data_IF_113339424676
#
_entry.id   IF_113339424676
#
_cell.length_a   1.000
_cell.length_b   1.000
_cell.length_c   1.000
_cell.angle_alpha   90.00
_cell.angle_beta   90.00
_cell.angle_gamma   90.00
#
_symmetry.space_group_name_H-M   'P 1'
#
loop_
_entity.id
_entity.type
_entity.pdbx_description
1 polymer ?
#
# COMPACT_ATOMS: atom_id res chain seq x y z
N UNK A 1 -16.28 13.87 12.83
CA UNK A 1 -16.89 14.11 11.12
C UNK A 1 -15.44 12.98 10.47
N UNK A 2 -16.76 12.41 9.24
CA UNK A 2 -15.95 10.75 8.53
C UNK A 2 -15.81 11.27 7.43
N UNK A 3 -14.68 10.99 6.36
CA UNK A 3 -14.64 11.25 4.89
C UNK A 3 -14.16 9.67 4.39
N UNK A 4 -14.96 10.06 3.51
CA UNK A 4 -14.68 8.31 2.71
C UNK A 4 -14.63 8.83 1.51
N UNK A 5 -13.89 7.83 0.96
CA UNK A 5 -13.32 7.87 -1.04
C UNK A 5 -14.22 6.81 -1.83
N UNK A 6 -14.58 7.10 -3.04
CA UNK A 6 -14.56 6.41 -4.21
C UNK A 6 -13.49 6.68 -5.38
N UNK A 7 -13.21 5.09 -5.83
CA UNK A 7 -12.18 5.15 -7.23
C UNK A 7 -13.09 5.71 -8.13
N UNK A 8 -14.26 4.99 -8.09
CA UNK A 8 -15.54 5.38 -9.23
C UNK A 8 -16.50 5.22 -8.90
N UNK A 9 -17.17 6.51 -9.25
CA UNK A 9 -18.60 7.08 -9.48
C UNK A 9 -19.33 6.16 -10.54
N UNK A 10 -20.20 5.16 -10.11
CA UNK A 10 -21.01 4.46 -10.92
C UNK A 10 -22.60 4.24 -10.60
N UNK A 11 -22.87 5.45 -10.29
CA UNK A 11 -24.08 5.38 -9.32
C UNK A 11 -25.06 4.49 -8.62
N UNK A 12 -25.71 3.56 -8.38
CA UNK A 12 -25.88 2.92 -7.34
C UNK A 12 -24.99 1.68 -7.02
N UNK A 13 -23.94 1.47 -7.88
CA UNK A 13 -22.86 0.59 -8.03
C UNK A 13 -21.50 1.15 -7.46
N UNK A 14 -21.89 2.47 -7.05
CA UNK A 14 -20.44 2.85 -5.89
C UNK A 14 -20.12 2.45 -5.10
N UNK A 15 -18.83 2.13 -4.41
CA UNK A 15 -18.24 1.94 -3.06
C UNK A 15 -17.51 2.64 -2.70
N UNK A 16 -18.08 3.15 -1.50
CA UNK A 16 -17.10 4.00 -0.55
C UNK A 16 -16.36 3.19 0.48
N UNK A 17 -15.24 3.73 0.25
CA UNK A 17 -14.50 3.00 2.13
C UNK A 17 -14.25 4.32 2.82
N UNK A 18 -13.72 4.13 4.02
CA UNK A 18 -13.31 4.95 4.76
C UNK A 18 -12.11 5.47 4.84
N UNK A 19 -11.86 6.72 4.70
CA UNK A 19 -10.26 7.10 4.69
C UNK A 19 -10.28 7.88 5.75
N UNK A 20 -9.80 7.54 7.14
CA UNK A 20 -10.27 8.39 8.21
C UNK A 20 -8.67 8.01 8.92
N UNK A 21 -8.07 8.86 9.44
CA UNK A 21 -6.98 8.99 10.31
C UNK A 21 -7.08 8.34 11.45
N UNK A 22 -8.03 8.02 12.36
CA UNK A 22 -8.71 7.04 12.92
C UNK A 22 -8.15 8.04 14.40
N UNK A 23 -8.99 7.28 15.51
CA UNK A 23 -8.71 8.13 17.20
C UNK A 23 -8.55 6.80 18.03
N UNK A 24 -7.96 6.34 18.93
CA UNK A 24 -7.41 5.44 19.80
C UNK A 24 -7.43 3.94 19.43
N UNK A 25 -6.95 3.80 18.26
CA UNK A 25 -6.94 2.53 17.46
C UNK A 25 -8.32 2.43 17.02
N UNK A 26 -9.17 3.40 17.06
CA UNK A 26 -10.76 3.19 16.44
C UNK A 26 -11.26 4.06 14.98
N UNK A 27 -11.73 3.81 14.41
CA UNK A 27 -12.47 4.97 13.65
C UNK A 27 -13.01 6.45 13.93
N UNK A 28 -12.66 7.36 12.35
CA UNK A 28 -13.23 8.54 12.78
C UNK A 28 -11.63 9.57 12.17
N UNK A 29 -11.84 10.73 12.66
CA UNK A 29 -10.56 11.48 12.74
C UNK A 29 -10.33 12.14 14.19
N UNK A 30 -9.18 12.68 14.58
CA UNK A 30 -8.63 13.49 15.79
C UNK A 30 -9.40 14.63 16.01
N UNK A 31 -9.45 15.65 16.99
CA UNK A 31 -10.28 16.77 17.19
C UNK A 31 -8.93 17.55 17.20
N UNK A 32 -9.07 18.58 16.64
CA UNK A 32 -7.77 19.25 16.07
C UNK A 32 -7.45 20.70 16.35
N UNK A 33 -7.26 21.54 18.15
CA UNK A 33 -7.52 22.32 18.70
C UNK A 33 -6.84 23.48 17.09
N UNK A 34 -8.24 24.28 17.27
CA UNK A 34 -8.13 25.35 16.15
C UNK A 34 -8.02 25.16 14.37
N UNK A 35 -8.71 24.48 14.31
CA UNK A 35 -8.18 23.25 13.25
C UNK A 35 -9.51 21.91 12.65
N UNK A 36 -10.12 21.81 11.37
CA UNK A 36 -11.22 21.05 11.54
C UNK A 36 -10.38 19.53 11.53
N UNK A 37 -11.14 18.32 11.96
CA UNK A 37 -10.87 17.24 11.61
C UNK A 37 -10.37 16.23 10.65
N UNK A 38 -10.79 17.00 9.41
CA UNK A 38 -10.54 16.50 8.38
C UNK A 38 -9.38 17.49 7.52
N UNK A 39 -8.74 18.45 8.42
CA UNK A 39 -7.35 19.10 7.83
C UNK A 39 -6.49 18.89 7.50
N UNK A 40 -6.55 17.19 7.37
CA UNK A 40 -5.03 16.29 7.26
C UNK A 40 -5.15 16.01 5.39
N UNK A 41 -6.62 16.28 5.24
CA UNK A 41 -6.75 16.01 3.59
C UNK A 41 -5.99 16.65 2.57
N UNK A 42 -6.34 18.14 3.29
CA UNK A 42 -5.28 19.34 2.20
C UNK A 42 -4.24 19.50 2.75
N UNK A 43 -3.78 19.07 3.83
CA UNK A 43 -2.76 20.09 4.72
C UNK A 43 -1.37 18.55 4.54
N UNK A 44 -2.23 17.44 4.29
CA UNK A 44 -1.01 16.92 3.56
C UNK A 44 -1.40 15.60 2.04
N UNK A 45 -2.38 14.92 2.57
CA UNK A 45 -3.21 14.31 1.56
C UNK A 45 -3.09 14.52 0.08
N UNK A 46 -3.89 15.81 -0.04
CA UNK A 46 -3.81 16.20 -1.02
C UNK A 46 -3.07 17.56 -1.53
N UNK A 47 -2.18 17.16 -1.06
CA UNK A 47 -0.87 18.46 -1.38
C UNK A 47 -0.19 17.53 -2.43
N UNK A 48 -0.06 18.41 -3.47
CA UNK A 48 0.80 18.19 -4.62
C UNK A 48 1.87 17.05 -4.73
N UNK A 49 2.90 16.98 -3.36
CA UNK A 49 3.31 15.99 -3.18
C UNK A 49 3.38 14.71 -2.96
N UNK A 50 2.04 14.41 -2.13
CA UNK A 50 1.75 13.40 -1.42
C UNK A 50 0.78 12.62 -2.60
N UNK A 51 0.19 13.89 -2.94
CA UNK A 51 -1.34 12.98 -4.53
C UNK A 51 -0.19 12.56 -5.54
N UNK A 52 1.29 12.99 -5.75
CA UNK A 52 1.73 12.44 -6.52
C UNK A 52 2.66 11.06 -6.48
N UNK A 53 2.90 11.15 -5.31
CA UNK A 53 3.39 10.07 -4.72
C UNK A 53 1.95 9.12 -4.90
N UNK A 54 1.02 9.39 -4.06
CA UNK A 54 -0.20 8.34 -4.31
C UNK A 54 -0.53 7.95 -6.01
N UNK A 55 -0.50 8.39 -6.47
CA UNK A 55 -0.65 8.03 -8.15
C UNK A 55 0.45 7.54 -8.73
N UNK A 56 1.44 7.47 -8.23
CA UNK A 56 2.72 7.11 -9.14
C UNK A 56 2.96 5.84 -8.09
N UNK A 57 3.07 5.81 -6.89
CA UNK A 57 3.24 4.62 -5.62
C UNK A 57 2.49 3.67 -5.02
N UNK A 58 1.33 3.88 -5.13
CA UNK A 58 0.24 3.16 -4.91
C UNK A 58 -1.49 3.04 -5.55
N UNK A 59 -1.83 4.04 -6.29
CA UNK A 59 -2.43 3.84 -7.12
C UNK A 59 -2.24 2.53 -8.24
N UNK A 60 -3.50 1.69 -8.48
CA UNK A 60 -3.06 0.71 -9.37
C UNK A 60 -4.70 0.91 -10.18
N UNK A 61 -4.61 0.28 -11.16
CA UNK A 61 -5.87 -0.52 -12.10
C UNK A 61 -5.77 -1.77 -12.37
N UNK A 62 -6.28 -2.43 -11.66
CA UNK A 62 -6.58 -4.17 -11.92
C UNK A 62 -7.49 -3.97 -12.56
N UNK A 63 -7.31 -5.24 -14.21
CA UNK A 63 -8.38 -5.44 -15.04
C UNK A 63 -8.18 -7.02 -14.38
N UNK A 64 -9.46 -7.39 -14.62
CA UNK A 64 -10.21 -8.33 -13.93
C UNK A 64 -11.23 -9.35 -15.11
N UNK A 65 -11.20 -10.40 -15.68
CA UNK A 65 -11.89 -10.66 -16.86
C UNK A 65 -12.96 -11.73 -16.09
N UNK A 66 -14.33 -11.47 -15.98
CA UNK A 66 -15.33 -12.21 -16.15
C UNK A 66 -15.06 -13.33 -16.82
N UNK A 67 -15.07 -14.70 -16.07
CA UNK A 67 -14.63 -16.03 -16.69
C UNK A 67 -16.45 -16.63 -17.32
N UNK A 68 -17.40 -15.99 -17.13
CA UNK A 68 -18.77 -15.97 -18.04
C UNK A 68 -19.17 -15.44 -19.19
N UNK A 69 -18.58 -13.57 -18.87
CA UNK A 69 -19.07 -13.09 -19.79
C UNK A 69 -18.10 -12.27 -20.58
N UNK A 70 -16.78 -12.81 -20.36
CA UNK A 70 -15.93 -12.00 -21.00
C UNK A 70 -15.69 -10.75 -21.08
N UNK A 71 -16.48 -9.89 -20.05
CA UNK A 71 -16.09 -8.52 -19.94
C UNK A 71 -15.06 -8.39 -19.06
N UNK A 72 -14.22 -7.63 -19.45
CA UNK A 72 -12.89 -6.73 -18.73
C UNK A 72 -13.92 -5.49 -17.72
N UNK A 73 -13.42 -5.67 -16.73
CA UNK A 73 -13.74 -5.03 -15.77
C UNK A 73 -12.49 -4.38 -15.18
N UNK A 74 -11.98 -3.07 -14.97
CA UNK A 74 -11.02 -2.82 -14.50
C UNK A 74 -11.52 -1.57 -13.21
N UNK A 75 -11.11 -2.26 -12.18
CA UNK A 75 -11.11 -1.69 -10.98
C UNK A 75 -9.93 -0.64 -10.10
N UNK A 76 -10.17 0.31 -9.92
CA UNK A 76 -8.53 1.28 -9.52
C UNK A 76 -8.58 1.02 -7.92
N UNK A 77 -7.81 0.64 -7.46
CA UNK A 77 -7.39 0.31 -6.08
C UNK A 77 -6.81 1.47 -5.73
N UNK A 78 -7.13 2.40 -4.93
CA UNK A 78 -6.19 3.02 -3.86
C UNK A 78 -5.87 2.79 -2.64
N UNK A 79 -5.11 3.33 -1.96
CA UNK A 79 -4.63 3.10 -0.46
C UNK A 79 -5.60 3.58 0.42
N UNK A 80 -6.12 3.04 1.86
CA UNK A 80 -6.55 3.31 2.78
C UNK A 80 -5.76 4.44 3.66
N UNK A 81 -6.33 4.99 4.73
CA UNK A 81 -5.09 6.12 4.80
C UNK A 81 -4.35 5.37 5.96
N UNK A 82 -4.58 4.57 6.97
CA UNK A 82 -4.25 3.74 7.89
C UNK A 82 -3.00 2.99 6.86
N UNK A 83 -3.75 2.64 5.64
CA UNK A 83 -2.08 1.59 4.70
C UNK A 83 -1.25 2.74 4.20
N UNK A 84 -1.66 4.07 3.68
CA UNK A 84 -0.87 5.08 3.40
C UNK A 84 0.47 5.60 4.13
N UNK A 85 -0.14 6.06 5.21
CA UNK A 85 0.75 6.24 6.67
C UNK A 85 1.47 5.39 7.44
N UNK A 86 0.95 3.87 7.35
CA UNK A 86 2.12 2.97 7.65
C UNK A 86 3.51 2.65 6.77
N UNK A 87 3.12 2.62 5.37
CA UNK A 87 4.22 2.66 4.28
C UNK A 87 4.92 3.54 4.32
N UNK A 88 3.93 5.27 4.41
CA UNK A 88 4.72 6.46 4.51
C UNK A 88 6.08 6.21 5.75
N UNK A 89 5.63 6.02 6.48
CA UNK A 89 6.03 6.45 8.03
C UNK A 89 7.24 5.07 7.94
N UNK A 90 7.07 4.24 7.36
CA UNK A 90 8.23 2.89 7.58
C UNK A 90 9.25 3.43 6.49
N UNK A 91 8.66 3.67 5.41
CA UNK A 91 9.57 4.52 4.11
C UNK A 91 10.92 5.16 5.22
N UNK A 92 10.34 6.08 5.78
CA UNK A 92 10.88 7.50 6.67
C UNK A 92 11.63 7.18 7.79
N UNK A 93 10.94 6.01 8.40
CA UNK A 93 11.83 5.46 9.27
C UNK A 93 13.18 5.11 9.18
N UNK A 94 13.03 3.87 8.19
CA UNK A 94 14.19 3.27 7.13
C UNK A 94 15.18 4.43 6.52
N UNK A 95 15.10 5.59 5.95
CA UNK A 95 15.86 6.40 5.48
C UNK A 95 16.39 6.93 6.79
N UNK A 96 16.07 7.15 7.93
CA UNK A 96 16.30 7.84 9.10
C UNK A 96 17.28 6.93 10.34
N UNK A 97 17.17 5.58 9.95
CA UNK A 97 17.39 4.49 10.63
C UNK A 97 18.86 3.73 10.47
N UNK A 98 19.55 3.48 11.49
CA UNK A 98 20.57 2.34 11.36
C UNK A 98 20.41 1.00 10.52
N UNK A 99 20.65 0.44 10.02
CA UNK A 99 20.19 -0.70 9.30
C UNK A 99 20.07 -2.06 10.55
N UNK A 100 19.33 -3.12 10.42
CA UNK A 100 19.12 -3.88 11.16
C UNK A 100 17.95 -3.39 12.45
N UNK A 101 17.18 -2.40 12.22
CA UNK A 101 15.68 -2.42 13.28
C UNK A 101 14.73 -2.96 12.79
N UNK A 102 14.05 -3.24 13.74
CA UNK A 102 12.63 -4.39 13.94
C UNK A 102 11.54 -3.09 14.04
N UNK A 103 10.28 -3.67 13.20
CA UNK A 103 9.21 -2.85 13.16
C UNK A 103 8.25 -3.99 13.41
N UNK A 104 6.85 -3.45 13.74
CA UNK A 104 5.75 -4.22 14.05
C UNK A 104 4.92 -2.90 13.54
N UNK A 105 3.75 -3.71 12.91
CA UNK A 105 2.66 -3.05 12.09
C UNK A 105 1.89 -3.92 12.59
N UNK A 106 0.78 -3.40 13.54
CA UNK A 106 -0.61 -4.39 14.01
C UNK A 106 -1.89 -3.62 12.69
N UNK A 107 -2.22 -4.27 12.26
CA UNK A 107 -3.92 -4.00 11.65
C UNK A 107 -4.61 -4.99 11.56
N UNK A 108 -6.09 -4.58 11.77
CA UNK A 108 -7.01 -5.94 12.07
C UNK A 108 -7.08 -6.90 11.03
N UNK A 109 -7.89 -7.72 10.80
CA UNK A 109 -7.90 -8.72 9.67
C UNK A 109 -9.30 -7.69 8.88
N UNK A 110 -8.79 -8.25 7.59
CA UNK A 110 -9.69 -7.36 6.47
C UNK A 110 -9.04 -6.14 6.45
N UNK A 111 -7.87 -5.63 6.80
CA UNK A 111 -7.49 -4.38 6.58
C UNK A 111 -7.02 -3.45 5.20
N UNK A 112 -6.93 -4.94 4.68
CA UNK A 112 -5.59 -5.15 3.57
C UNK A 112 -4.09 -5.01 3.62
N UNK A 113 -3.82 -5.82 4.71
CA UNK A 113 -2.78 -5.77 5.10
C UNK A 113 -1.42 -6.05 3.87
N UNK A 114 -1.87 -7.27 2.69
CA UNK A 114 -1.77 -7.79 1.60
C UNK A 114 -1.22 -6.56 0.81
N UNK A 115 -1.80 -5.26 0.50
CA UNK A 115 -1.54 -4.61 -0.38
C UNK A 115 -0.31 -3.41 0.45
N UNK A 116 -0.79 -3.01 1.48
CA UNK A 116 0.13 -2.72 2.49
C UNK A 116 1.65 -3.34 2.27
N UNK A 117 2.19 -4.72 2.28
CA UNK A 117 3.13 -4.88 2.14
C UNK A 117 3.60 -5.03 0.75
N UNK A 118 2.86 -5.21 -0.15
CA UNK A 118 3.25 -4.85 -1.21
C UNK A 118 3.46 -3.64 -1.77
N UNK A 119 2.60 -2.75 -1.61
CA UNK A 119 3.24 -0.82 -1.83
C UNK A 119 4.55 -0.95 -1.01
N UNK A 120 4.91 -1.55 0.13
CA UNK A 120 5.84 -0.85 1.19
C UNK A 120 7.42 -1.89 0.04
N UNK A 121 7.11 -3.32 -0.17
CA UNK A 121 8.07 -4.32 -0.62
C UNK A 121 8.35 -3.42 -2.04
N UNK A 122 7.80 -3.12 -2.89
CA UNK A 122 8.07 -1.81 -4.01
C UNK A 122 8.86 -0.72 -3.82
N UNK A 123 7.98 0.05 -2.56
CA UNK A 123 8.80 1.60 -2.70
C UNK A 123 10.04 0.83 -1.58
N UNK A 124 10.62 0.05 -1.43
CA UNK A 124 11.38 -0.23 -0.71
C UNK A 124 13.13 -0.81 -1.96
N UNK A 125 12.08 -1.96 -3.00
CA UNK A 125 13.09 -1.82 -3.66
C UNK A 125 13.62 -0.45 -4.83
N UNK A 126 12.68 0.31 -5.09
CA UNK A 126 13.23 1.71 -5.70
C UNK A 126 13.67 2.16 -4.75
N UNK A 127 13.63 2.06 -3.12
CA UNK A 127 14.30 3.55 -2.23
C UNK A 127 15.79 3.32 -2.97
N UNK A 128 16.37 4.36 -2.97
CA UNK A 128 17.89 4.61 -3.32
C UNK A 128 18.19 5.83 -2.26
N UNK A 129 19.75 5.17 -1.82
CA UNK A 129 20.38 6.19 -1.26
C UNK A 129 20.68 7.95 -1.91
N UNK A 130 21.47 9.07 -1.22
CA UNK A 130 22.12 9.89 -1.68
C UNK A 130 22.96 10.00 -2.59
N UNK A 131 23.83 8.81 -2.49
CA UNK A 131 24.51 8.40 -3.90
C UNK A 131 24.16 7.63 -5.29
N UNK A 132 23.11 7.62 -5.06
CA UNK A 132 22.07 7.19 -5.95
C UNK A 132 21.84 5.49 -6.14
N UNK A 133 22.93 4.94 -5.37
CA UNK A 133 22.84 3.73 -5.59
C UNK A 133 21.19 3.19 -4.58
N UNK A 134 21.11 1.66 -4.66
CA UNK A 134 19.88 1.10 -4.13
C UNK A 134 20.11 1.11 -2.58
N UNK A 135 19.65 1.25 -1.60
CA UNK A 135 19.17 1.13 -0.07
C UNK A 135 19.50 -0.24 0.22
N UNK A 136 18.99 -1.03 -0.71
CA UNK A 136 18.96 -2.46 -0.02
C UNK A 136 19.17 -2.92 -1.71
N UNK A 137 20.00 -3.97 -1.27
CA UNK A 137 20.29 -5.20 -2.57
C UNK A 137 19.21 -6.16 -2.58
N UNK A 138 18.36 -6.62 -1.89
CA UNK A 138 17.05 -7.11 -2.05
C UNK A 138 16.28 -7.44 -0.97
N UNK A 139 14.53 -7.34 -1.03
CA UNK A 139 13.86 -7.78 -0.30
C UNK A 139 12.94 -8.77 -0.25
N UNK A 140 12.87 -9.53 0.99
CA UNK A 140 12.82 -10.94 1.23
C UNK A 140 10.83 -10.91 2.04
N UNK A 141 10.37 -11.34 1.56
CA UNK A 141 8.54 -11.11 1.88
C UNK A 141 8.30 -12.99 1.98
N UNK A 142 8.53 -12.87 3.74
CA UNK A 142 7.81 -14.32 3.94
C UNK A 142 6.62 -14.55 4.48
N UNK A 143 5.51 -15.27 4.11
CA UNK A 143 4.51 -15.38 4.68
C UNK A 143 4.46 -16.87 4.94
N UNK A 144 3.68 -17.23 5.85
CA UNK A 144 3.10 -18.46 6.70
C UNK A 144 1.84 -19.45 6.12
N UNK A 145 1.31 -18.55 5.41
CA UNK A 145 -0.27 -19.10 4.36
C UNK A 145 0.11 -18.53 2.73
N UNK A 146 -0.24 -20.40 2.99
CA UNK A 146 0.08 -20.31 1.08
C UNK A 146 -1.01 -19.52 0.47
N UNK A 147 -2.30 -19.26 1.07
CA UNK A 147 -3.40 -18.00 0.29
C UNK A 147 -3.13 -16.66 0.61
N UNK A 148 -2.36 -16.09 1.64
CA UNK A 148 -1.64 -15.39 2.04
C UNK A 148 -0.61 -14.94 1.20
N UNK A 149 0.30 -15.54 0.47
CA UNK A 149 1.15 -15.79 -0.30
C UNK A 149 0.76 -15.67 -2.27
N UNK A 150 -0.18 -16.07 -2.35
CA UNK A 150 -0.92 -16.23 -3.25
C UNK A 150 -1.48 -14.58 -3.69
N UNK A 151 -1.62 -14.14 -2.74
CA UNK A 151 -2.61 -12.82 -2.75
C UNK A 151 -1.64 -11.79 -3.14
N UNK A 152 -0.42 -11.87 -2.41
CA UNK A 152 0.96 -11.30 -2.29
C UNK A 152 1.24 -11.21 -3.87
N UNK A 153 1.57 -12.54 -4.32
CA UNK A 153 2.20 -12.50 -5.83
C UNK A 153 0.95 -12.46 -7.13
N UNK A 154 -0.10 -11.96 -6.69
CA UNK A 154 -1.27 -11.52 -7.63
C UNK A 154 -0.96 -10.26 -7.74
N UNK A 155 -1.06 -9.71 -6.19
CA UNK A 155 -0.88 -8.01 -5.99
C UNK A 155 0.49 -7.77 -6.25
N UNK A 156 1.52 -8.05 -6.51
CA UNK A 156 2.92 -7.71 -6.86
C UNK A 156 2.48 -7.95 -8.68
N UNK A 157 2.42 -8.82 -9.00
CA UNK A 157 2.04 -9.41 -10.64
C UNK A 157 1.44 -8.05 -11.00
N UNK A 158 0.27 -7.36 -10.76
CA UNK A 158 -0.45 -6.79 -11.16
C UNK A 158 0.53 -5.02 -10.88
N UNK A 159 1.46 -4.97 -10.05
CA UNK A 159 2.66 -4.13 -10.30
C UNK A 159 3.37 -4.56 -11.66
N UNK A 160 2.84 -3.93 -12.88
CA UNK A 160 3.64 -4.27 -14.46
C UNK A 160 5.43 -4.03 -14.14
N UNK A 161 5.65 -3.24 -12.98
CA UNK A 161 7.24 -2.47 -12.85
C UNK A 161 8.32 -3.45 -12.23
N UNK A 162 7.46 -4.59 -11.39
CA UNK A 162 7.97 -5.94 -10.39
C UNK A 162 8.11 -7.18 -11.10
N UNK A 163 6.90 -6.63 -11.97
CA UNK A 163 7.12 -8.79 -12.66
C UNK A 163 8.23 -9.32 -13.07
N UNK A 164 9.31 -8.24 -13.91
CA UNK A 164 10.86 -8.65 -13.95
C UNK A 164 11.60 -8.52 -12.34
N UNK A 165 11.55 -8.36 -11.69
CA UNK A 165 11.92 -7.99 -10.34
C UNK A 165 12.45 -9.02 -9.23
N UNK A 166 10.78 -9.55 -10.03
CA UNK A 166 10.41 -10.77 -8.33
C UNK A 166 10.98 -11.91 -9.12
N UNK A 167 11.87 -12.97 -8.04
CA UNK A 167 11.60 -14.23 -7.80
C UNK A 167 10.91 -15.41 -6.89
N UNK A 168 10.66 -16.15 -7.46
CA UNK A 168 9.67 -17.04 -6.21
C UNK A 168 10.37 -18.04 -5.43
N UNK A 169 10.69 -18.24 -4.52
CA UNK A 169 11.23 -19.45 -3.83
C UNK A 169 10.19 -20.06 -3.10
N UNK A 170 10.07 -21.63 -3.08
CA UNK A 170 8.99 -22.14 -2.65
C UNK A 170 9.45 -23.36 -1.74
N UNK A 171 11.24 -23.19 -1.84
CA UNK A 171 12.22 -23.82 -0.92
C UNK A 171 13.20 -23.10 -0.59
N UNK A 172 13.93 -23.25 0.45
CA UNK A 172 15.47 -23.34 1.12
C UNK A 172 16.45 -23.13 -0.15
N UNK A 173 16.49 -24.35 -0.44
CA UNK A 173 17.55 -23.88 -1.84
C UNK A 173 17.25 -22.86 -2.85
N UNK A 174 16.00 -22.59 -3.23
CA UNK A 174 15.58 -21.83 -4.47
C UNK A 174 15.96 -20.16 -3.89
N UNK A 175 16.32 -19.93 -2.49
CA UNK A 175 16.94 -19.09 -1.97
C UNK A 175 18.26 -18.18 -2.22
N UNK A 176 18.92 -19.53 -2.42
CA UNK A 176 20.37 -19.30 -2.61
C UNK A 176 21.42 -19.23 -4.03
N UNK A 177 19.93 -19.68 -4.99
CA UNK A 177 20.44 -19.13 -6.51
C UNK A 177 20.15 -17.82 -6.87
#
# INVERSE_FOLDING_TARGET
>A
CQVWMCTALAGKDSWFLPFNCGVNGGAGNPVIEGDTMTSYLWKDVLTKPTLSNIIENFAQVISSEDKKTHKVKETVIWPRYHQLDAVRTLLNVTKMSPIGRRFLIQHSAGSGKSNSITWLAYQLVTLLQQNQEPFFDSIIVVTDRVNLDKQIRDNINAFQRLSNLVGWADKSSTLRE
#
